data_IF_734724551038
#
_entry.id   IF_734724551038
#
_cell.length_a   1.000
_cell.length_b   1.000
_cell.length_c   1.000
_cell.angle_alpha   90.00
_cell.angle_beta   90.00
_cell.angle_gamma   90.00
#
_symmetry.space_group_name_H-M   'P 1'
#
loop_
_entity.id
_entity.type
_entity.pdbx_description
1 polymer ?
#
# COMPACT_ATOMS: atom_id res chain seq x y z
N UNK A 1 -10.12 15.23 -1.78
CA UNK A 1 -9.12 14.30 -1.84
C UNK A 1 -10.33 13.52 -0.83
N UNK A 2 -10.05 12.06 -0.84
CA UNK A 2 -10.94 10.66 0.09
C UNK A 2 -9.70 9.93 0.36
N UNK A 3 -9.97 9.57 1.90
CA UNK A 3 -8.49 7.97 2.22
C UNK A 3 -9.74 7.22 2.85
N UNK A 4 -8.86 5.99 2.42
CA UNK A 4 -9.39 4.97 2.96
C UNK A 4 -8.54 4.07 3.64
N UNK A 5 -9.25 3.90 5.23
CA UNK A 5 -8.00 3.48 5.90
C UNK A 5 -8.15 1.59 6.43
N UNK A 6 -6.75 0.44 6.24
CA UNK A 6 -7.12 -0.41 5.89
C UNK A 6 -5.98 -0.85 6.73
N UNK A 7 -6.51 -1.57 8.43
CA UNK A 7 -6.05 -2.79 9.92
C UNK A 7 -5.04 -3.17 9.13
N UNK A 8 -3.90 -3.52 8.89
CA UNK A 8 -3.28 -4.84 8.73
C UNK A 8 -3.42 -5.43 9.79
N UNK A 9 -2.89 -6.56 9.60
CA UNK A 9 -2.53 -7.83 11.14
C UNK A 9 -1.59 -7.67 11.50
N UNK A 10 -0.37 -6.95 10.67
CA UNK A 10 1.05 -6.44 11.41
C UNK A 10 0.55 -5.20 12.35
N UNK A 11 1.55 -4.90 13.08
CA UNK A 11 1.54 -3.71 13.90
C UNK A 11 1.45 -2.21 13.04
N UNK A 12 1.21 -2.42 11.46
CA UNK A 12 1.36 -0.75 10.82
C UNK A 12 -0.43 -0.99 10.03
N UNK A 13 -0.75 0.51 9.69
CA UNK A 13 -1.94 0.73 9.36
C UNK A 13 -1.39 1.64 7.62
N UNK A 14 -2.30 0.43 7.29
CA UNK A 14 -2.08 1.34 5.32
C UNK A 14 -3.13 2.12 5.31
N UNK A 15 -2.44 3.24 5.04
CA UNK A 15 -3.53 4.69 4.42
C UNK A 15 -3.34 4.36 3.12
N UNK A 16 -4.86 4.69 2.75
CA UNK A 16 -4.82 4.81 0.82
C UNK A 16 -5.68 6.43 0.56
N UNK A 17 -4.88 7.16 0.13
CA UNK A 17 -5.44 8.46 -0.25
C UNK A 17 -6.38 8.70 -1.84
N UNK A 18 -6.77 9.04 -1.95
CA UNK A 18 -6.88 9.02 -3.77
C UNK A 18 -6.92 10.87 -3.86
N UNK A 19 -6.51 11.26 -4.74
CA UNK A 19 -6.70 12.57 -5.44
C UNK A 19 -7.15 12.47 -6.79
N UNK A 20 -8.35 13.15 -7.02
CA UNK A 20 -9.19 12.94 -8.14
C UNK A 20 -8.45 14.50 -9.58
N UNK A 21 -7.47 14.52 -10.03
CA UNK A 21 -7.15 15.22 -10.97
C UNK A 21 -8.03 15.84 -12.42
N UNK A 22 -8.75 17.32 -12.42
CA UNK A 22 -9.19 17.29 -13.86
C UNK A 22 -7.86 17.27 -14.65
N UNK A 23 -8.07 16.53 -15.54
CA UNK A 23 -7.51 16.80 -17.25
C UNK A 23 -8.50 16.80 -18.29
N UNK A 24 -7.52 18.28 -19.23
CA UNK A 24 -8.21 18.08 -20.58
C UNK A 24 -8.79 17.09 -21.02
N UNK A 25 -10.49 17.09 -21.60
CA UNK A 25 -10.94 16.16 -22.19
C UNK A 25 -11.73 15.16 -21.97
N UNK A 26 -12.19 15.01 -20.68
CA UNK A 26 -13.16 14.29 -20.31
C UNK A 26 -12.37 12.72 -19.55
N UNK A 27 -11.08 13.33 -18.96
CA UNK A 27 -10.05 12.47 -18.81
C UNK A 27 -10.23 12.95 -17.09
N UNK A 28 -9.89 12.61 -16.22
CA UNK A 28 -9.79 12.62 -14.89
C UNK A 28 -8.67 11.43 -14.39
N UNK A 29 -7.18 12.05 -13.56
CA UNK A 29 -6.50 11.34 -13.46
C UNK A 29 -6.48 11.20 -12.08
N UNK A 30 -6.88 9.95 -12.23
CA UNK A 30 -6.43 9.44 -10.37
C UNK A 30 -5.39 8.88 -10.18
N UNK A 31 -4.80 9.66 -8.65
CA UNK A 31 -3.32 9.55 -8.10
C UNK A 31 -4.32 8.93 -7.12
N UNK A 32 -3.57 7.75 -6.48
CA UNK A 32 -3.42 6.92 -5.49
C UNK A 32 -2.16 7.03 -4.79
N UNK A 33 -2.10 7.22 -3.49
CA UNK A 33 -1.36 6.93 -2.49
C UNK A 33 -1.31 5.94 -1.48
N UNK A 34 -0.35 4.68 -1.57
CA UNK A 34 -0.77 3.58 -0.45
C UNK A 34 0.62 3.94 0.45
N UNK A 35 0.49 4.54 1.67
CA UNK A 35 1.39 4.75 2.87
C UNK A 35 1.25 4.00 3.65
N UNK A 36 2.59 3.28 4.53
CA UNK A 36 2.34 2.70 5.60
C UNK A 36 3.55 3.39 6.50
N UNK A 37 3.33 3.09 8.03
CA UNK A 37 4.45 3.48 9.11
C UNK A 37 5.03 2.38 9.40
N UNK A 38 6.45 1.91 9.17
CA UNK A 38 6.84 1.03 9.32
C UNK A 38 7.15 0.81 10.98
N UNK A 39 7.24 -0.32 11.41
CA UNK A 39 7.55 -0.58 13.01
C UNK A 39 9.09 0.00 14.02
N UNK A 40 9.71 0.92 12.87
CA UNK A 40 10.71 2.12 13.41
C UNK A 40 10.28 3.55 13.08
N UNK A 41 8.75 3.62 12.63
CA UNK A 41 8.49 5.11 12.63
C UNK A 41 9.03 5.23 11.16
N UNK A 42 9.41 4.48 10.25
CA UNK A 42 9.71 5.21 8.70
C UNK A 42 8.35 5.30 8.27
N UNK A 43 7.83 6.11 7.11
CA UNK A 43 7.18 6.24 6.42
C UNK A 43 7.62 5.85 4.95
N UNK A 44 7.00 4.44 4.65
CA UNK A 44 7.25 4.49 3.16
C UNK A 44 6.03 4.55 2.46
N UNK A 45 6.22 5.21 1.22
CA UNK A 45 4.88 5.33 0.49
C UNK A 45 4.90 4.74 -1.27
N UNK A 46 4.30 4.68 -1.78
CA UNK A 46 3.88 3.94 -3.21
C UNK A 46 2.73 5.14 -3.84
N UNK A 47 3.20 5.63 -5.23
CA UNK A 47 2.08 6.20 -5.75
C UNK A 47 1.84 5.25 -7.00
N UNK A 48 0.16 4.97 -7.18
CA UNK A 48 -0.09 4.75 -8.24
C UNK A 48 -1.26 5.94 -9.48
N UNK A 49 -1.22 5.92 -10.61
CA UNK A 49 -1.66 6.63 -11.83
C UNK A 49 -2.91 6.18 -12.39
N UNK A 50 -3.55 6.47 -12.44
CA UNK A 50 -4.77 5.88 -13.43
C UNK A 50 -5.59 6.66 -13.96
N UNK A 51 -5.55 6.74 -15.60
CA UNK A 51 -6.61 7.41 -15.95
C UNK A 51 -8.36 6.96 -15.62
N UNK A 52 -9.16 8.07 -15.57
CA UNK A 52 -10.52 7.35 -15.06
C UNK A 52 -11.50 8.27 -16.09
N UNK A 53 -12.39 8.10 -16.61
CA UNK A 53 -13.70 8.39 -17.35
C UNK A 53 -14.44 9.10 -16.87
N UNK A 54 -14.90 10.43 -16.86
CA UNK A 54 -15.97 11.02 -16.53
C UNK A 54 -17.18 9.93 -15.79
N UNK A 55 -17.67 9.26 -16.32
CA UNK A 55 -18.28 8.09 -16.11
C UNK A 55 -18.39 6.84 -15.77
N UNK A 56 -17.19 6.45 -14.83
CA UNK A 56 -16.58 5.65 -14.61
C UNK A 56 -17.00 5.77 -12.74
N UNK A 57 -18.40 5.22 -12.34
CA UNK A 57 -18.28 5.29 -11.09
C UNK A 57 -17.39 5.02 -9.91
N UNK A 58 -18.25 5.29 -8.76
CA UNK A 58 -17.39 4.75 -7.28
C UNK A 58 -16.91 3.81 -7.07
N UNK A 59 -17.36 2.73 -7.79
CA UNK A 59 -16.96 1.10 -7.72
C UNK A 59 -15.65 0.82 -8.72
N UNK A 60 -15.33 1.06 -9.45
CA UNK A 60 -13.74 1.66 -10.33
C UNK A 60 -12.83 2.00 -9.13
N UNK A 61 -13.40 3.33 -8.66
CA UNK A 61 -12.25 3.75 -7.81
C UNK A 61 -11.67 2.78 -6.54
N UNK A 62 -13.37 2.11 -6.04
CA UNK A 62 -13.22 1.41 -4.90
C UNK A 62 -12.37 -0.62 -5.08
N UNK A 63 -12.52 -0.93 -6.57
CA UNK A 63 -11.57 -1.80 -7.05
C UNK A 63 -10.22 -1.35 -6.83
N UNK A 64 -10.24 0.00 -7.48
CA UNK A 64 -8.39 0.14 -7.36
C UNK A 64 -7.60 0.49 -6.37
N UNK A 65 -8.61 0.84 -5.28
CA UNK A 65 -8.27 1.09 -3.89
C UNK A 65 -7.49 -0.87 -3.17
N UNK A 66 -8.73 -1.99 -3.55
CA UNK A 66 -8.90 -2.59 -2.97
C UNK A 66 -7.36 -3.26 -3.72
N UNK A 67 -7.67 -3.75 -5.06
CA UNK A 67 -6.20 -4.04 -5.34
C UNK A 67 -4.94 -3.94 -4.99
N UNK A 68 -4.88 -2.17 -4.85
CA UNK A 68 -3.77 -1.23 -4.34
C UNK A 68 -3.56 -2.11 -2.58
N UNK A 69 -4.56 -2.16 -1.50
CA UNK A 69 -4.52 -2.79 -0.50
C UNK A 69 -3.65 -3.71 -0.71
N UNK A 70 -4.43 -5.38 -1.66
CA UNK A 70 -3.56 -6.56 -1.53
C UNK A 70 -2.36 -6.79 -2.32
N UNK A 71 -2.61 -5.60 -2.60
CA UNK A 71 -0.67 -5.97 -3.60
C UNK A 71 -0.24 -4.66 -2.48
N UNK A 72 -0.32 -3.89 -1.81
CA UNK A 72 0.77 -3.33 -1.05
C UNK A 72 0.65 -4.48 0.16
N UNK A 73 -0.02 -5.09 1.06
CA UNK A 73 0.06 -5.72 1.99
C UNK A 73 1.03 -7.20 1.18
N UNK A 74 0.50 -7.88 0.71
CA UNK A 74 1.46 -8.10 -0.11
C UNK A 74 3.04 -8.69 -0.22
N UNK A 75 3.00 -6.90 -1.23
CA UNK A 75 4.35 -6.32 -0.72
C UNK A 75 5.79 -5.99 0.72
N UNK A 76 4.59 -5.28 1.16
CA UNK A 76 5.19 -5.24 2.39
C UNK A 76 5.52 -6.58 3.21
N UNK A 77 4.35 -7.67 3.37
CA UNK A 77 4.82 -8.65 3.71
C UNK A 77 6.13 -9.21 4.08
N UNK A 78 5.78 -9.41 2.26
CA UNK A 78 7.41 -9.91 1.51
C UNK A 78 8.87 -9.76 2.03
N UNK A 79 8.62 -8.18 2.17
CA UNK A 79 9.45 -7.51 2.40
C UNK A 79 10.25 -7.53 3.87
N UNK A 80 9.37 -7.41 4.73
CA UNK A 80 9.19 -7.29 6.05
C UNK A 80 9.57 -9.05 6.58
N UNK A 81 8.77 -10.15 5.90
CA UNK A 81 9.17 -11.79 6.51
C UNK A 81 10.75 -12.38 6.00
N UNK A 82 11.08 -11.17 4.71
CA UNK A 82 12.77 -11.71 4.24
C UNK A 82 13.87 -11.04 5.09
N UNK A 83 13.58 -9.55 5.62
CA UNK A 83 14.54 -9.05 6.43
C UNK A 83 14.36 -9.06 7.91
N UNK A 84 13.13 -9.88 8.45
CA UNK A 84 13.62 -10.74 9.81
C UNK A 84 14.16 -11.73 9.47
N UNK A 85 13.84 -13.00 8.48
CA UNK A 85 14.46 -13.74 8.00
C UNK A 85 15.85 -13.99 8.31
N UNK A 86 16.86 -13.12 7.41
CA UNK A 86 17.70 -12.45 7.45
C UNK A 86 18.65 -12.28 8.72
N UNK A 87 17.87 -12.04 9.60
CA UNK A 87 18.33 -11.80 11.24
C UNK A 87 18.59 -13.14 11.73
N UNK A 88 18.62 -14.36 11.35
CA UNK A 88 18.76 -15.68 12.37
C UNK A 88 19.52 -16.61 11.79
N UNK A 89 20.91 -16.29 11.55
CA UNK A 89 21.70 -17.24 11.47
C UNK A 89 22.30 -17.70 13.25
N UNK A 90 21.75 -19.18 13.23
CA UNK A 90 22.12 -19.83 14.63
C UNK A 90 22.48 -19.48 15.97
N UNK A 91 21.49 -19.48 16.54
CA UNK A 91 21.75 -20.42 18.37
C UNK A 91 21.95 -21.44 17.89
N UNK A 92 22.81 -22.47 17.86
CA UNK A 92 23.08 -23.78 18.11
C UNK A 92 24.50 -24.35 17.93
N UNK A 93 25.14 -23.26 18.89
CA UNK A 93 26.17 -24.30 19.08
C UNK A 93 26.49 -23.71 20.77
N UNK A 94 26.52 -24.40 21.72
CA UNK A 94 27.35 -25.14 22.65
C UNK A 94 26.34 -25.94 24.12
N UNK A 95 26.17 -27.08 23.24
CA UNK A 95 26.17 -28.25 24.31
C UNK A 95 26.87 -29.36 23.81
N UNK A 96 28.19 -29.19 24.95
CA UNK A 96 29.38 -30.83 24.68
C UNK A 96 29.69 -30.09 26.37
#
# INVERSE_FOLDING_TARGET
>A
IRTHIFKMKSHSDIFICEVSLPMIEKFNLLCIIAYILDSRYKLQFILFYYYKKEEQELDYVNEKVQDIHTSFEDIYLNYYSSSVLKQNPTNTKNAT
#
